data_IF_656017151585
#
_entry.id   IF_656017151585
#
_cell.length_a   1.000
_cell.length_b   1.000
_cell.length_c   1.000
_cell.angle_alpha   90.00
_cell.angle_beta   90.00
_cell.angle_gamma   90.00
#
_symmetry.space_group_name_H-M   'P 1'
#
loop_
_entity.id
_entity.type
_entity.pdbx_description
1 polymer ?
#
# COMPACT_ATOMS: atom_id res chain seq x y z
N UNK A 1 -8.64 -0.89 -6.96
CA UNK A 1 -7.63 -1.79 -6.45
C UNK A 1 -6.59 -2.41 -6.74
N UNK A 2 -5.41 -1.82 -6.34
CA UNK A 2 -4.31 -2.40 -7.09
C UNK A 2 -3.52 -3.76 -6.47
N UNK A 3 -3.97 -4.39 -5.97
CA UNK A 3 -3.31 -5.38 -5.37
C UNK A 3 -4.31 -6.40 -5.87
N UNK A 4 -4.97 -6.23 -6.62
CA UNK A 4 -5.97 -7.53 -7.61
C UNK A 4 -5.48 -7.73 -8.59
N UNK A 5 -4.25 -7.24 -9.23
CA UNK A 5 -3.98 -7.72 -10.35
C UNK A 5 -3.19 -8.76 -10.59
N UNK A 6 -3.32 -9.60 -11.55
CA UNK A 6 -2.49 -10.51 -12.09
C UNK A 6 -0.70 -10.85 -11.77
N UNK A 7 -0.53 -9.01 -11.71
CA UNK A 7 0.63 -8.95 -11.81
C UNK A 7 1.41 -9.53 -10.25
N UNK A 8 0.43 -9.72 -9.02
CA UNK A 8 0.86 -9.73 -7.55
C UNK A 8 0.80 -10.95 -6.96
N UNK A 9 -0.13 -11.80 -8.13
CA UNK A 9 -0.71 -13.22 -7.94
C UNK A 9 1.02 -14.63 -7.95
N UNK A 10 1.82 -14.34 -7.97
CA UNK A 10 2.40 -15.17 -7.84
C UNK A 10 3.58 -14.76 -7.26
N UNK A 11 3.96 -13.28 -7.00
CA UNK A 11 5.22 -12.91 -5.97
C UNK A 11 4.56 -12.64 -4.73
N UNK A 12 3.35 -12.22 -4.19
CA UNK A 12 2.67 -12.67 -2.19
C UNK A 12 1.91 -13.17 -2.49
N UNK A 13 1.82 -14.25 -1.09
CA UNK A 13 0.54 -14.97 -0.76
C UNK A 13 -0.48 -14.30 -0.41
N UNK A 14 -1.88 -15.26 -1.03
CA UNK A 14 -2.91 -14.40 -0.51
C UNK A 14 -3.53 -13.67 1.03
N UNK A 15 -1.98 -14.81 1.80
CA UNK A 15 -1.83 -13.70 3.06
C UNK A 15 -1.83 -12.16 2.82
N UNK A 16 -0.04 -12.31 2.62
CA UNK A 16 0.26 -10.97 1.94
C UNK A 16 -0.59 -9.88 1.34
N UNK A 17 -0.73 -10.76 -0.01
CA UNK A 17 -1.78 -9.81 -0.34
C UNK A 17 -3.19 -8.85 0.32
N UNK A 18 -3.80 -9.75 1.02
CA UNK A 18 -4.55 -9.20 2.00
C UNK A 18 -3.93 -8.08 3.38
N UNK A 19 -2.51 -8.67 3.57
CA UNK A 19 -1.84 -7.65 4.04
C UNK A 19 -1.81 -6.31 3.49
N UNK A 20 -1.24 -6.37 2.39
CA UNK A 20 -0.93 -4.83 1.58
C UNK A 20 -2.03 -4.28 1.35
N UNK A 21 -3.71 -4.60 0.71
CA UNK A 21 -4.47 -4.56 0.84
C UNK A 21 -4.97 -3.56 1.88
N UNK A 22 -4.63 -4.14 3.34
CA UNK A 22 -5.55 -3.14 4.63
C UNK A 22 -4.24 -1.70 4.77
N UNK A 23 -2.51 -2.39 4.66
CA UNK A 23 -1.85 -1.58 4.54
C UNK A 23 -2.40 -0.14 3.43
N UNK A 24 -2.45 -0.48 2.32
CA UNK A 24 -2.80 0.67 1.09
C UNK A 24 -3.98 1.19 1.70
N UNK A 25 -5.16 0.43 2.29
CA UNK A 25 -6.44 1.22 2.69
C UNK A 25 -6.21 2.02 3.99
N UNK A 26 -4.89 1.47 4.93
CA UNK A 26 -4.93 2.67 6.05
C UNK A 26 -4.46 3.82 5.22
N UNK A 27 -3.15 3.49 4.41
CA UNK A 27 -2.44 4.73 3.66
C UNK A 27 -3.52 5.95 3.12
N UNK A 28 -4.41 4.84 2.70
CA UNK A 28 -5.48 6.18 2.22
C UNK A 28 -6.31 7.01 2.97
N UNK A 29 -6.52 6.31 4.33
CA UNK A 29 -7.23 6.88 5.35
C UNK A 29 -6.39 7.92 5.82
N UNK A 30 -4.69 7.64 5.87
CA UNK A 30 -4.21 8.68 7.09
C UNK A 30 -3.72 9.48 6.08
N UNK A 31 -4.02 9.81 4.33
CA UNK A 31 -4.05 10.76 4.02
C UNK A 31 -5.08 11.64 3.49
N UNK A 32 -6.12 10.98 3.94
CA UNK A 32 -7.47 11.68 3.59
C UNK A 32 -7.74 11.67 1.85
N UNK A 33 -6.60 10.33 0.95
CA UNK A 33 -7.48 9.97 -0.32
C UNK A 33 -8.08 9.23 -0.07
N UNK A 34 -8.77 8.81 -1.50
CA UNK A 34 -10.03 7.71 -1.73
C UNK A 34 -8.97 7.00 -3.19
N UNK A 35 -9.09 5.48 -2.62
CA UNK A 35 -7.89 4.52 -3.62
C UNK A 35 -8.90 4.11 -4.68
N UNK A 36 -10.32 5.26 -5.02
CA UNK A 36 -11.15 5.05 -5.93
C UNK A 36 -10.68 6.10 -7.01
N UNK A 37 -10.58 7.32 -6.79
CA UNK A 37 -10.35 8.23 -7.65
C UNK A 37 -8.96 8.78 -7.47
N UNK A 38 -7.39 8.75 -6.65
CA UNK A 38 -6.57 8.83 -7.02
C UNK A 38 -6.22 8.47 -8.28
N UNK A 39 -4.96 9.84 -9.18
CA UNK A 39 -4.41 8.82 -10.00
C UNK A 39 -3.23 8.72 -9.44
N UNK A 40 -2.59 8.82 -8.05
CA UNK A 40 -1.57 7.90 -8.09
C UNK A 40 -1.53 6.84 -6.81
N UNK A 41 -2.68 6.15 -7.32
CA UNK A 41 -3.18 5.18 -6.60
C UNK A 41 -1.52 3.69 -6.73
N UNK A 42 -0.83 3.95 -8.31
CA UNK A 42 0.03 2.78 -8.56
C UNK A 42 1.50 3.07 -7.52
N UNK A 43 1.26 4.88 -7.22
CA UNK A 43 2.57 5.31 -6.99
C UNK A 43 2.97 4.77 -5.41
N UNK A 44 1.39 5.00 -4.53
CA UNK A 44 1.09 4.79 -3.35
C UNK A 44 0.96 2.99 -2.90
N UNK A 45 0.66 2.50 -3.90
CA UNK A 45 0.80 1.13 -3.73
C UNK A 45 2.25 0.66 -4.14
N UNK A 46 2.67 1.03 -5.03
CA UNK A 46 4.84 0.68 -4.73
C UNK A 46 5.04 1.48 -3.83
N UNK A 47 4.95 2.35 -2.91
CA UNK A 47 5.56 2.99 -2.01
C UNK A 47 4.77 1.76 -0.65
N UNK A 48 3.53 1.54 -0.90
CA UNK A 48 2.98 0.36 0.74
C UNK A 48 3.72 -0.83 0.18
N UNK A 49 4.15 -1.29 -0.97
CA UNK A 49 4.94 -2.97 -0.78
C UNK A 49 6.43 -2.80 -0.74
N UNK A 50 6.95 -1.76 -1.07
CA UNK A 50 8.49 -0.88 -0.52
C UNK A 50 7.91 -1.15 0.63
N UNK A 51 7.60 -0.20 1.65
CA UNK A 51 7.59 -0.61 3.06
C UNK A 51 7.33 -1.93 3.92
N UNK A 52 6.25 -2.47 3.40
CA UNK A 52 5.78 -3.26 3.94
C UNK A 52 7.18 -4.78 3.64
N UNK A 53 7.85 -5.03 2.78
CA UNK A 53 8.90 -5.41 3.04
C UNK A 53 10.55 -4.94 3.88
N UNK A 54 10.21 -3.82 4.13
CA UNK A 54 10.88 -3.23 5.04
C UNK A 54 10.35 -3.17 6.75
N UNK A 55 9.22 -3.64 6.71
CA UNK A 55 8.20 -3.42 7.99
C UNK A 55 8.12 -4.54 8.72
N UNK A 56 8.64 -5.79 8.46
CA UNK A 56 8.44 -7.10 8.68
C UNK A 56 7.06 -8.04 9.06
N UNK A 57 6.63 -7.57 7.74
CA UNK A 57 4.96 -7.63 6.97
C UNK A 57 3.82 -7.26 7.71
N UNK A 58 4.39 -6.04 8.66
CA UNK A 58 3.22 -5.19 9.58
C UNK A 58 2.61 -4.24 8.69
N UNK A 59 1.35 -4.55 8.20
CA UNK A 59 0.41 -3.82 7.68
C UNK A 59 0.19 -1.76 7.81
N UNK A 60 -0.03 -2.17 9.60
CA UNK A 60 0.03 -0.95 10.39
C UNK A 60 1.35 0.06 10.06
N UNK A 61 1.82 -0.70 10.24
CA UNK A 61 3.79 0.26 9.86
C UNK A 61 4.51 0.53 8.93
N UNK A 62 3.97 -0.82 7.84
CA UNK A 62 3.84 -0.42 6.39
C UNK A 62 2.90 1.37 5.94
N UNK A 63 1.87 0.78 6.53
CA UNK A 63 0.82 2.11 5.92
C UNK A 63 1.11 3.23 6.81
N UNK A 64 2.07 3.52 7.77
CA UNK A 64 2.15 4.95 8.49
C UNK A 64 3.79 5.38 7.24
N UNK A 65 4.73 4.90 7.20
CA UNK A 65 5.53 4.97 6.24
C UNK A 65 5.26 5.08 5.16
N UNK A 66 4.05 4.33 4.78
CA UNK A 66 3.98 4.82 3.56
C UNK A 66 3.26 6.11 3.11
N UNK A 67 2.53 6.61 4.14
CA UNK A 67 1.79 8.10 3.98
C UNK A 67 2.55 9.09 4.67
N UNK A 68 3.80 8.52 5.30
CA UNK A 68 4.98 9.63 5.55
C UNK A 68 5.74 9.63 4.21
N UNK A 69 6.29 8.79 3.75
CA UNK A 69 6.60 9.19 2.66
C UNK A 69 5.82 9.52 1.47
N UNK A 70 4.60 9.19 1.05
CA UNK A 70 3.69 10.01 0.21
C UNK A 70 3.68 11.56 0.21
N UNK A 71 3.59 12.17 1.62
CA UNK A 71 3.31 13.32 1.99
C UNK A 71 4.62 13.92 1.76
N UNK A 72 5.76 13.57 1.75
CA UNK A 72 7.22 13.74 1.83
C UNK A 72 7.13 14.31 -0.34
N UNK A 73 6.40 13.72 -0.70
CA UNK A 73 6.07 13.41 -2.81
C UNK A 73 4.92 14.42 -3.23
N UNK A 74 4.34 15.20 -2.19
CA UNK A 74 3.45 16.16 -2.63
C UNK A 74 4.05 17.58 -2.47
#
# INVERSE_FOLDING_TARGET
MPFRSAAYRGIFSQAELSLLQQAYNRSCELLGRSPSTDDDRDQLARVVIRTFEDSDLDPELAAQRASELARVFE
#
